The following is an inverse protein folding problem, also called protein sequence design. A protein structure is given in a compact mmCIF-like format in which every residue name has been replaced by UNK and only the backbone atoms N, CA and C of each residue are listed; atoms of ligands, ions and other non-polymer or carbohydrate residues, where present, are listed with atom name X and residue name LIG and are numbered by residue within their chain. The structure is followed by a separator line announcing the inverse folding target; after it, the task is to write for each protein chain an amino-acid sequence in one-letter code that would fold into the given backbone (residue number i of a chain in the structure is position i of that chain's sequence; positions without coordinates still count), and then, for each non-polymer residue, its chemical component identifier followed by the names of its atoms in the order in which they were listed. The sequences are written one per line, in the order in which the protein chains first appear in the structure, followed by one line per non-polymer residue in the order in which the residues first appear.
data_IF_415313999194
#
_entry.id   IF_415313999194
#
_cell.length_a   1.000
_cell.length_b   1.000
_cell.length_c   1.000
_cell.angle_alpha   90.00
_cell.angle_beta   90.00
_cell.angle_gamma   90.00
#
_symmetry.space_group_name_H-M   'P 1'
#
loop_
_entity.id
_entity.type
_entity.pdbx_description
1 polymer ?
#
# COMPACT_ATOMS: atom_id res chain seq x y z
N UNK A 1 -18.48 3.46 14.24
CA UNK A 1 -17.73 2.10 12.64
C UNK A 1 -16.61 3.42 12.47
N UNK A 2 -15.84 2.58 12.11
CA UNK A 2 -14.74 3.42 11.19
C UNK A 2 -15.19 3.28 9.99
N UNK A 3 -14.91 4.47 9.41
CA UNK A 3 -15.27 4.52 8.20
C UNK A 3 -13.51 4.86 7.00
N UNK A 4 -13.48 3.27 6.13
CA UNK A 4 -12.71 3.05 5.47
C UNK A 4 -12.53 3.97 4.29
N UNK A 5 -11.86 4.95 3.98
CA UNK A 5 -11.54 5.63 2.70
C UNK A 5 -11.05 4.73 1.84
N UNK A 6 -11.63 3.66 0.33
CA UNK A 6 -10.79 3.07 -0.67
C UNK A 6 -10.05 3.65 -1.92
N UNK A 7 -9.06 4.04 -2.13
CA UNK A 7 -8.76 4.37 -3.54
C UNK A 7 -8.33 3.00 -4.82
N UNK A 8 -8.75 2.85 -5.51
CA UNK A 8 -7.92 2.11 -6.43
C UNK A 8 -8.02 2.99 -7.85
N UNK A 9 -6.02 3.28 -7.90
CA UNK A 9 -6.03 4.57 -9.02
C UNK A 9 -4.47 3.91 -9.75
N UNK A 10 -4.50 4.65 -10.59
CA UNK A 10 -3.24 4.47 -11.68
C UNK A 10 -2.74 6.31 -11.14
N UNK A 11 -1.52 5.67 -10.50
CA UNK A 11 -0.99 7.16 -9.74
C UNK A 11 -0.13 7.68 -10.84
N UNK A 12 0.23 7.79 -12.01
CA UNK A 12 0.90 8.22 -13.44
C UNK A 12 0.39 8.66 -14.12
N UNK A 13 -0.80 7.92 -14.50
CA UNK A 13 -2.02 8.44 -15.37
C UNK A 13 -3.13 9.23 -14.82
N UNK A 14 -3.30 9.08 -13.64
CA UNK A 14 -4.26 9.25 -13.46
C UNK A 14 -5.39 8.30 -13.14
N UNK A 15 -5.48 7.85 -13.63
CA UNK A 15 -6.54 7.05 -13.96
C UNK A 15 -7.46 6.19 -13.03
N UNK A 16 -8.68 6.55 -12.73
CA UNK A 16 -9.13 5.93 -11.37
C UNK A 16 -10.16 4.79 -11.63
N UNK A 17 -10.42 3.36 -11.17
CA UNK A 17 -10.67 2.63 -10.64
C UNK A 17 -11.72 2.62 -9.75
N UNK A 18 -11.83 2.92 -8.52
CA UNK A 18 -12.34 3.51 -7.59
C UNK A 18 -12.39 3.99 -6.93
N UNK A 19 -13.03 4.96 -6.49
CA UNK A 19 -12.95 5.97 -5.32
C UNK A 19 -14.73 5.41 -4.17
N UNK A 20 -14.35 5.12 -3.00
CA UNK A 20 -15.59 4.89 -2.31
C UNK A 20 -15.05 5.39 -0.70
N UNK A 21 -16.26 5.23 0.35
CA UNK A 21 -15.83 5.66 1.75
C UNK A 21 -17.35 4.23 2.51
N UNK A 22 -16.62 2.99 2.66
CA UNK A 22 -17.17 2.03 3.17
C UNK A 22 -17.12 1.68 4.75
N UNK A 23 -18.03 1.17 5.78
CA UNK A 23 -18.17 1.24 7.11
C UNK A 23 -17.72 -0.41 7.64
N UNK A 24 -17.58 -0.79 6.80
CA UNK A 24 -16.94 -2.66 6.73
C UNK A 24 -16.43 -3.01 6.32
N UNK A 25 -15.31 -3.90 7.35
CA UNK A 25 -13.75 -4.33 6.83
C UNK A 25 -14.35 -5.40 5.43
N UNK A 26 -15.29 -6.11 5.61
CA UNK A 26 -15.77 -7.47 4.79
C UNK A 26 -15.97 -6.40 3.39
N UNK A 27 -16.74 -5.21 3.34
CA UNK A 27 -16.50 -4.66 1.65
C UNK A 27 -15.11 -4.24 1.64
N UNK A 28 -14.35 -4.03 2.25
CA UNK A 28 -12.95 -3.49 1.76
C UNK A 28 -12.24 -4.84 1.01
N UNK A 29 -11.91 -5.65 1.78
CA UNK A 29 -11.69 -7.23 1.66
C UNK A 29 -12.34 -7.37 0.23
N UNK A 30 -14.04 -7.47 -0.38
CA UNK A 30 -14.68 -7.61 -1.33
C UNK A 30 -14.03 -6.47 -2.16
N UNK A 31 -13.55 -5.20 -2.22
CA UNK A 31 -13.16 -4.60 -3.23
C UNK A 31 -12.11 -4.78 -3.62
N UNK A 32 -10.62 -5.46 -2.60
CA UNK A 32 -9.44 -5.60 -2.70
C UNK A 32 -9.68 -7.35 -3.61
N UNK A 33 -10.34 -8.10 -3.43
CA UNK A 33 -10.70 -9.41 -4.13
C UNK A 33 -10.81 -9.10 -5.57
N UNK A 34 -11.72 -8.22 -5.45
CA UNK A 34 -11.82 -7.80 -6.89
C UNK A 34 -11.46 -7.44 -7.91
N UNK A 35 -9.73 -6.59 -7.60
CA UNK A 35 -9.21 -6.31 -7.98
C UNK A 35 -8.34 -7.31 -9.26
N UNK A 36 -8.43 -8.20 -10.46
CA UNK A 36 -7.18 -9.04 -11.21
C UNK A 36 -5.78 -8.07 -11.71
N UNK A 37 -5.05 -8.14 -10.45
CA UNK A 37 -3.75 -7.22 -10.30
C UNK A 37 -2.87 -8.44 -11.77
N UNK A 38 -3.34 -9.65 -12.23
CA UNK A 38 -2.87 -10.39 -13.53
C UNK A 38 -3.38 -9.68 -14.46
N UNK A 39 -4.59 -9.50 -14.91
CA UNK A 39 -5.09 -8.45 -15.71
C UNK A 39 -4.56 -6.94 -16.13
N UNK A 40 -3.83 -6.25 -14.97
CA UNK A 40 -3.51 -5.14 -15.34
C UNK A 40 -2.33 -5.20 -15.25
N UNK A 41 -1.01 -6.63 -14.83
CA UNK A 41 0.26 -5.89 -15.13
C UNK A 41 0.81 -6.68 -16.54
N UNK A 42 -0.53 -7.87 -17.09
CA UNK A 42 -0.30 -8.27 -18.45
C UNK A 42 -0.45 -7.24 -19.22
N UNK A 43 -1.57 -6.50 -19.17
CA UNK A 43 -1.80 -5.08 -20.11
C UNK A 43 -0.60 -3.83 -19.94
N UNK A 44 0.59 -4.25 -19.15
CA UNK A 44 1.51 -3.53 -19.30
C UNK A 44 2.99 -3.97 -19.80
N UNK A 45 2.51 -5.19 -20.41
CA UNK A 45 3.89 -5.99 -20.53
C UNK A 45 3.33 -6.56 -21.98
N UNK A 46 3.14 -5.60 -22.41
CA UNK A 46 3.09 -6.57 -24.41
C UNK A 46 4.46 -6.47 -25.12
N UNK A 47 4.11 -7.55 -26.11
CA UNK A 47 5.87 -7.38 -26.13
C UNK A 47 6.45 -6.69 -27.38
N UNK A 48 5.63 -5.16 -27.40
CA UNK A 48 6.49 -4.27 -28.34
C UNK A 48 5.92 -2.88 -27.49
N UNK A 49 5.95 -2.78 -26.07
CA UNK A 49 5.80 -1.50 -26.02
C UNK A 49 7.26 -0.59 -25.11
N UNK A 50 7.77 0.56 -25.61
CA UNK A 50 8.45 1.11 -24.88
C UNK A 50 8.59 1.03 -22.86
N UNK A 51 9.58 1.49 -22.36
CA UNK A 51 9.81 1.41 -21.17
C UNK A 51 8.87 2.68 -20.15
N UNK A 52 8.42 3.65 -20.99
CA UNK A 52 7.24 4.47 -20.26
C UNK A 52 6.31 4.29 -20.16
N UNK A 53 5.96 3.40 -21.06
CA UNK A 53 4.58 2.68 -21.30
C UNK A 53 4.39 1.89 -20.19
N UNK A 54 5.19 0.96 -20.08
CA UNK A 54 5.14 -0.05 -18.88
C UNK A 54 5.19 0.40 -17.53
N UNK A 55 5.97 1.75 -17.14
CA UNK A 55 5.96 2.03 -15.95
C UNK A 55 4.16 2.89 -15.61
N UNK A 56 3.96 3.39 -16.76
CA UNK A 56 2.75 3.89 -16.66
C UNK A 56 1.58 2.86 -16.33
N UNK A 57 1.39 1.77 -17.19
CA UNK A 57 0.32 0.80 -16.76
C UNK A 57 0.38 0.04 -15.81
N UNK A 58 1.96 -0.45 -15.41
CA UNK A 58 2.26 -0.80 -13.88
C UNK A 58 1.50 -0.22 -12.58
N UNK A 59 1.45 1.40 -12.34
CA UNK A 59 1.36 2.27 -11.13
C UNK A 59 -0.21 2.22 -10.29
N UNK A 60 -1.12 1.03 -10.86
CA UNK A 60 -1.98 0.55 -9.78
C UNK A 60 -1.58 0.68 -8.58
N UNK A 61 -2.39 1.16 -8.14
CA UNK A 61 -2.22 1.66 -6.25
C UNK A 61 -4.09 0.89 -5.94
N UNK A 62 -4.18 0.19 -4.80
CA UNK A 62 -4.91 0.15 -4.06
C UNK A 62 -4.45 0.61 -2.38
N UNK A 63 -5.51 1.77 -2.44
CA UNK A 63 -4.92 2.39 -1.00
C UNK A 63 -6.47 2.30 -0.14
N UNK A 64 -6.08 1.89 1.06
CA UNK A 64 -6.91 2.13 2.52
C UNK A 64 -6.78 3.10 3.76
N UNK A 65 -7.48 4.48 3.80
CA UNK A 65 -7.41 5.01 4.54
C UNK A 65 -8.34 5.26 5.69
N UNK A 66 -8.21 4.87 6.95
CA UNK A 66 -9.01 5.36 8.23
C UNK A 66 -8.44 6.20 9.53
N UNK A 67 -9.02 6.71 10.18
CA UNK A 67 -8.70 7.63 11.24
C UNK A 67 -9.14 7.04 12.25
N UNK A 68 -8.38 6.78 13.52
CA UNK A 68 -8.23 6.37 14.83
C UNK A 68 -8.18 6.95 15.75
N UNK A 69 -8.63 7.61 17.23
CA UNK A 69 -8.16 8.11 18.11
C UNK A 69 -6.62 9.32 17.94
N UNK A 70 -7.38 10.45 16.86
CA UNK A 70 -6.39 11.14 16.14
C UNK A 70 -5.36 10.54 16.03
N UNK A 71 -4.85 9.39 14.89
CA UNK A 71 -4.15 9.17 14.00
C UNK A 71 -5.12 8.68 13.05
N UNK A 72 -4.40 8.38 11.70
CA UNK A 72 -4.39 8.27 10.75
C UNK A 72 -3.57 6.78 10.27
N UNK A 73 -4.46 5.83 9.51
CA UNK A 73 -3.55 4.67 8.99
C UNK A 73 -3.86 4.47 7.75
N UNK A 74 -2.79 4.08 6.93
CA UNK A 74 -2.94 4.00 5.67
C UNK A 74 -2.24 2.53 5.07
N UNK A 75 -3.00 1.78 4.55
CA UNK A 75 -2.57 0.92 3.89
C UNK A 75 -2.12 0.90 2.44
N UNK A 76 -1.44 1.14 1.71
CA UNK A 76 -1.41 1.02 -0.09
C UNK A 76 -0.88 -0.64 -0.71
N UNK A 77 -1.52 -1.02 -1.39
CA UNK A 77 -0.82 -2.27 -2.28
C UNK A 77 -0.71 -1.81 -3.51
N UNK A 78 0.76 -2.21 -3.98
CA UNK A 78 0.79 -1.96 -5.59
C UNK A 78 1.43 -3.48 -6.44
N UNK A 79 1.25 -3.11 -7.30
CA UNK A 79 2.86 -4.15 -8.05
C UNK A 79 4.16 -4.24 -7.82
N UNK A 80 4.83 -5.14 -7.65
CA UNK A 80 6.08 -5.49 -7.27
C UNK A 80 6.96 -4.71 -8.91
N UNK A 81 7.38 -4.03 -9.36
CA UNK A 81 8.16 -3.60 -10.87
C UNK A 81 8.94 -4.37 -12.08
N UNK A 82 8.67 -5.71 -11.55
CA UNK A 82 9.32 -6.63 -12.20
C UNK A 82 8.40 -7.31 -13.57
N UNK A 83 7.93 -6.93 -14.54
CA UNK A 83 7.34 -7.49 -15.60
C UNK A 83 8.42 -8.20 -16.47
N UNK A 84 7.61 -9.32 -16.22
CA UNK A 84 8.23 -10.41 -17.25
C UNK A 84 6.94 -11.10 -17.96
N UNK A 85 6.29 -11.42 -19.19
CA UNK A 85 5.73 -11.89 -19.74
C UNK A 85 5.38 -13.35 -19.79
N UNK A 86 6.54 -13.57 -18.74
CA UNK A 86 6.26 -15.15 -18.37
C UNK A 86 5.42 -15.20 -17.52
N UNK A 87 5.43 -14.10 -16.58
CA UNK A 87 4.39 -14.35 -15.10
C UNK A 87 3.26 -15.25 -15.17
N UNK A 88 3.38 -16.14 -14.31
CA UNK A 88 1.70 -16.83 -14.29
C UNK A 88 1.22 -15.82 -13.06
N UNK A 89 -0.28 -15.99 -12.96
CA UNK A 89 -1.42 -15.13 -12.21
C UNK A 89 -0.87 -15.69 -10.71
N UNK A 90 -0.47 -16.71 -10.24
CA UNK A 90 0.30 -16.79 -8.86
C UNK A 90 1.82 -16.29 -8.48
N UNK A 91 2.47 -16.26 -9.64
CA UNK A 91 3.46 -15.56 -9.64
C UNK A 91 4.02 -13.86 -9.40
N UNK A 92 2.76 -13.22 -9.47
CA UNK A 92 2.03 -12.09 -8.78
C UNK A 92 2.60 -11.78 -7.71
N UNK A 93 3.97 -10.83 -7.52
CA UNK A 93 4.39 -10.32 -6.69
C UNK A 93 3.43 -8.94 -6.21
N UNK A 94 3.46 -8.34 -4.89
CA UNK A 94 2.92 -7.26 -5.09
C UNK A 94 3.84 -6.51 -3.64
N UNK A 95 3.48 -5.59 -3.57
CA UNK A 95 3.99 -4.49 -2.40
C UNK A 95 2.84 -3.98 -1.09
N UNK A 96 3.22 -4.06 -0.36
CA UNK A 96 2.37 -3.50 0.90
C UNK A 96 3.11 -2.11 1.49
N UNK A 97 2.97 -1.26 1.30
CA UNK A 97 3.29 0.18 2.17
C UNK A 97 2.13 0.53 3.61
N UNK A 98 2.60 0.50 4.21
CA UNK A 98 1.89 0.88 5.46
C UNK A 98 2.03 2.19 5.97
N UNK A 99 1.44 3.22 6.33
CA UNK A 99 1.71 4.27 7.40
C UNK A 99 0.69 4.83 8.49
N UNK A 100 1.40 4.88 9.38
CA UNK A 100 0.71 5.41 10.57
C UNK A 100 1.22 6.98 10.67
N UNK A 101 0.07 7.96 11.00
CA UNK A 101 0.68 9.19 11.38
C UNK A 101 -0.37 9.85 11.86
N UNK A 102 0.18 10.90 13.24
CA UNK A 102 -0.54 11.33 14.13
C UNK A 102 -1.23 12.70 13.59
N UNK A 103 -2.81 12.65 14.11
CA UNK A 103 -3.04 13.96 13.48
C UNK A 103 -3.15 14.55 14.73
N UNK A 104 -2.38 16.31 14.40
CA UNK A 104 -2.38 17.24 15.68
C UNK A 104 -2.56 18.58 15.12
N UNK A 105 -3.13 18.99 16.48
CA UNK A 105 -3.45 20.79 15.60
C UNK A 105 -2.21 21.59 15.08
N UNK A 106 -2.77 22.16 13.71
CA UNK A 106 -1.57 23.36 13.22
C UNK A 106 -1.62 24.78 13.81
N UNK A 107 -0.81 25.36 13.84
CA UNK A 107 -0.80 26.56 14.30
C UNK A 107 -1.77 27.82 13.63
N UNK A 108 -2.16 28.97 14.79
CA UNK A 108 -3.39 29.79 14.31
C UNK A 108 -2.30 30.91 12.81
N UNK A 109 -1.34 30.83 13.19
CA UNK A 109 -0.81 31.56 12.07
C UNK A 109 -1.08 30.91 10.47
N UNK A 110 -0.84 29.22 10.21
CA UNK A 110 -1.12 28.54 9.31
C UNK A 110 -2.47 28.15 9.31
N UNK A 111 -3.45 28.46 10.16
CA UNK A 111 -4.97 28.45 10.12
C UNK A 111 -5.20 29.83 9.52
N UNK A 112 -5.06 30.95 10.09
CA UNK A 112 -4.83 32.23 9.20
C UNK A 112 -4.75 32.61 7.64
N UNK A 113 -3.94 31.83 7.46
CA UNK A 113 -3.88 32.04 5.79
C UNK A 113 -4.29 31.03 5.21
N UNK A 114 -5.67 30.17 5.54
CA UNK A 114 -6.47 29.21 4.80
C UNK A 114 -5.61 27.95 4.50
N UNK A 115 -4.80 27.68 5.68
CA UNK A 115 -4.15 26.20 6.23
C UNK A 115 -5.29 25.23 7.22
N UNK A 116 -5.24 24.19 6.54
CA UNK A 116 -6.11 23.37 7.55
C UNK A 116 -6.18 23.43 8.89
N UNK A 117 -6.70 23.10 9.87
CA UNK A 117 -6.55 23.05 11.13
C UNK A 117 -5.87 22.00 12.31
N UNK A 118 -5.66 20.89 11.08
CA UNK A 118 -4.63 19.67 12.15
C UNK A 118 -3.84 19.41 10.44
N UNK A 119 -2.74 18.88 10.96
CA UNK A 119 -1.95 18.23 10.04
C UNK A 119 -1.31 16.85 10.54
N UNK A 120 -1.19 16.05 9.30
CA UNK A 120 -0.59 14.78 10.07
C UNK A 120 0.54 14.36 10.26
N UNK A 121 1.22 14.01 10.92
CA UNK A 121 2.46 14.23 11.34
C UNK A 121 3.07 12.31 11.16
N UNK A 122 3.74 11.96 10.05
CA UNK A 122 4.31 10.45 9.93
C UNK A 122 4.73 10.03 11.22
N UNK A 123 4.21 8.61 11.28
CA UNK A 123 5.08 8.07 12.98
C UNK A 123 6.09 6.89 12.62
N UNK A 124 5.35 6.08 11.58
CA UNK A 124 5.64 5.15 11.27
C UNK A 124 5.37 5.05 9.25
N UNK A 125 6.41 5.05 8.95
CA UNK A 125 6.25 4.22 7.08
C UNK A 125 7.06 3.02 7.30
N UNK A 126 6.16 2.10 7.08
CA UNK A 126 7.33 0.38 6.94
C UNK A 126 6.45 -0.01 4.72
N UNK A 127 7.67 -0.88 4.71
CA UNK A 127 7.40 -1.27 3.53
C UNK A 127 7.57 -2.92 3.05
N UNK A 128 6.86 -3.96 3.06
CA UNK A 128 7.27 -5.22 2.39
C UNK A 128 6.72 -5.59 0.84
N UNK A 129 8.46 -6.07 0.05
CA UNK A 129 8.09 -6.30 -1.17
C UNK A 129 8.10 -7.78 -1.59
N UNK A 130 7.32 -8.07 -2.69
CA UNK A 130 7.78 -9.79 -3.03
C UNK A 130 6.84 -10.77 -2.41
N UNK A 131 5.64 -9.82 -1.88
CA UNK A 131 4.36 -10.48 -1.27
C UNK A 131 3.91 -11.34 -2.13
N UNK A 132 3.20 -12.47 -1.80
CA UNK A 132 2.21 -13.52 -2.82
C UNK A 132 0.42 -12.72 -2.30
N UNK A 133 -0.35 -13.02 -3.02
CA UNK A 133 -1.69 -12.62 -2.91
C UNK A 133 -2.39 -12.61 -1.53
N UNK A 134 -1.90 -14.29 -1.37
CA UNK A 134 -2.17 -14.92 0.02
C UNK A 134 -1.73 -14.40 1.48
N UNK A 135 -0.34 -13.84 1.64
CA UNK A 135 0.13 -13.30 2.20
C UNK A 135 -0.27 -11.28 2.14
N UNK A 136 -0.83 -10.99 1.18
CA UNK A 136 -1.18 -9.59 1.45
C UNK A 136 -2.38 -9.64 1.77
N UNK A 137 -3.58 -10.60 1.59
CA UNK A 137 -4.75 -10.49 2.49
C UNK A 137 -4.50 -10.90 3.54
N UNK A 138 -3.29 -11.77 4.53
CA UNK A 138 -3.25 -11.54 5.78
C UNK A 138 -2.87 -10.24 6.07
N UNK A 139 -2.09 -9.58 5.48
CA UNK A 139 -1.85 -8.15 6.07
C UNK A 139 -3.08 -7.39 6.19
N UNK A 140 -3.82 -7.19 4.80
CA UNK A 140 -4.77 -6.60 5.30
C UNK A 140 -5.87 -6.93 6.17
N UNK A 141 -6.35 -8.39 6.80
CA UNK A 141 -6.85 -8.45 7.52
C UNK A 141 -6.15 -7.92 8.79
N UNK A 142 -5.07 -8.46 9.09
CA UNK A 142 -4.25 -7.26 10.55
C UNK A 142 -4.87 -5.85 10.59
N UNK A 143 -4.69 -5.24 9.28
CA UNK A 143 -4.65 -3.85 9.32
C UNK A 143 -6.35 -3.62 9.62
N UNK A 144 -7.06 -3.87 8.60
CA UNK A 144 -8.75 -3.81 9.14
C UNK A 144 -8.54 -4.32 10.88
N UNK A 145 -8.50 -5.14 11.35
CA UNK A 145 -8.35 -5.75 12.70
C UNK A 145 -7.78 -4.82 13.70
N UNK A 146 -7.22 -3.71 12.82
CA UNK A 146 -6.21 -2.83 14.31
C UNK A 146 -4.91 -3.24 14.94
N UNK A 147 -5.25 -4.32 14.02
CA UNK A 147 -3.36 -5.26 14.78
C UNK A 147 -2.62 -5.03 13.75
N UNK A 148 -1.71 -3.27 13.83
CA UNK A 148 -0.77 -3.18 13.08
C UNK A 148 0.53 -3.46 13.38
N UNK A 149 0.58 -4.20 14.60
CA UNK A 149 2.06 -5.07 15.15
C UNK A 149 3.10 -6.16 14.02
N UNK A 150 2.07 -6.50 13.01
CA UNK A 150 2.98 -7.63 12.32
C UNK A 150 3.22 -6.19 10.98
N UNK A 151 2.47 -4.92 10.31
CA UNK A 151 2.55 -4.33 9.72
C UNK A 151 3.60 -3.00 10.14
N UNK A 152 3.88 -3.08 11.17
CA UNK A 152 5.09 -2.15 12.04
C UNK A 152 6.31 -2.61 11.88
N UNK A 153 6.10 -4.02 11.87
CA UNK A 153 7.57 -4.61 11.95
C UNK A 153 7.91 -5.26 10.31
N UNK A 154 7.16 -4.53 9.02
CA UNK A 154 7.86 -5.31 7.85
C UNK A 154 8.77 -4.34 7.60
N UNK A 155 9.67 -3.71 8.10
CA UNK A 155 10.94 -3.08 8.03
C UNK A 155 11.66 -3.16 9.35
N UNK A 156 11.33 -4.12 10.30
CA UNK A 156 12.18 -4.52 11.14
C UNK A 156 13.93 -5.60 10.12
N UNK A 157 14.62 -4.65 9.76
CA UNK A 157 16.05 -5.25 9.23
C UNK A 157 16.38 -6.47 9.87
N UNK A 158 15.86 -7.73 9.06
CA UNK A 158 16.51 -9.02 9.10
C UNK A 158 17.62 -9.16 8.13
N UNK A 159 17.47 -7.99 7.23
CA UNK A 159 19.14 -7.52 6.68
C UNK A 159 20.43 -7.60 7.71
N UNK A 160 20.01 -6.72 8.94
CA UNK A 160 21.30 -6.75 10.02
C UNK A 160 21.56 -8.24 10.81
N UNK A 161 20.44 -9.06 11.01
CA UNK A 161 20.45 -10.68 11.13
C UNK A 161 21.23 -11.67 10.13
N UNK A 162 20.89 -11.55 8.89
CA UNK A 162 21.78 -11.97 8.05
C UNK A 162 23.43 -11.50 7.53
N UNK A 163 23.82 -10.28 7.61
CA UNK A 163 25.36 -9.96 7.39
C UNK A 163 25.77 -10.06 9.18
N UNK A 164 25.24 -10.04 10.24
CA UNK A 164 26.06 -10.78 11.13
C UNK A 164 26.32 -11.88 11.37
N UNK A 165 25.31 -12.85 10.51
CA UNK A 165 25.57 -14.04 10.36
C UNK A 165 26.90 -14.39 8.98
N UNK A 166 26.98 -13.97 8.09
CA UNK A 166 27.79 -14.05 7.30
C UNK A 166 29.06 -13.53 7.85
N UNK A 167 29.18 -12.57 8.60
CA UNK A 167 30.18 -11.93 9.37
C UNK A 167 31.05 -12.98 10.52
N UNK A 168 30.63 -13.91 10.77
CA UNK A 168 30.68 -14.43 11.75
C UNK A 168 31.33 -16.56 11.21
N UNK A 169 31.68 -16.78 10.16
CA UNK A 169 32.41 -17.58 9.46
C UNK A 169 33.69 -17.30 8.67
N UNK A 170 34.58 -17.65 9.89
CA UNK A 170 35.90 -17.74 9.52
C UNK A 170 36.62 -16.39 9.43
#
# INVERSE_FOLDING_TARGET
MEKYKIAFKNSLSGKKGVETTVSSTKEVIEHYKSINWFELLKKATPENQNDSDIMDDNSWNFSIEYEKYKKEYILHIYPHLYPTPSVKPDDIKLVIEFKESNIVPTSKFVQFFGGSNVKKVEQYKTEATDLLQEDILEYLKDFLNTNHMNLKKLNSNEFDTMFERVCKVY
#
